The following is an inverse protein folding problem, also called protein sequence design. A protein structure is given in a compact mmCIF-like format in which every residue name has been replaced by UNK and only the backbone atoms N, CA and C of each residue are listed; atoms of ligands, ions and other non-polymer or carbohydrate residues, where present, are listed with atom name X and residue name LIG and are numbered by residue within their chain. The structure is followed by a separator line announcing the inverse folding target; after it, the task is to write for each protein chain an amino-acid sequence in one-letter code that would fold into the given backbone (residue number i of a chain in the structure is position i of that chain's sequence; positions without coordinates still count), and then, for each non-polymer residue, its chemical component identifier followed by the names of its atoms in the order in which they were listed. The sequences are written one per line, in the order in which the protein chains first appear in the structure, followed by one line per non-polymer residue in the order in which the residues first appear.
data_IF_003783568690
#
_entry.id   IF_003783568690
#
_cell.length_a   1.000
_cell.length_b   1.000
_cell.length_c   1.000
_cell.angle_alpha   90.00
_cell.angle_beta   90.00
_cell.angle_gamma   90.00
#
_symmetry.space_group_name_H-M   'P 1'
#
loop_
_entity.id
_entity.type
_entity.pdbx_description
1 polymer ?
#
# COMPACT_ATOMS: atom_id res chain seq x y z
N UNK A 1 -69.50 -39.08 3.38
CA UNK A 1 -69.16 -38.25 2.68
C UNK A 1 -67.60 -37.69 3.88
N UNK A 2 -67.16 -38.22 3.72
CA UNK A 2 -65.85 -38.57 5.01
C UNK A 2 -65.27 -37.21 5.32
N UNK A 3 -65.13 -37.09 6.50
CA UNK A 3 -64.72 -35.93 7.37
C UNK A 3 -63.20 -35.71 7.07
N UNK A 4 -62.41 -34.72 7.93
CA UNK A 4 -60.83 -34.64 7.79
C UNK A 4 -60.33 -35.55 8.66
N UNK A 5 -58.77 -35.60 8.63
CA UNK A 5 -58.24 -36.26 9.74
C UNK A 5 -56.51 -35.80 9.72
N UNK A 6 -55.32 -36.23 11.21
CA UNK A 6 -55.49 -34.95 11.50
C UNK A 6 -53.81 -34.51 11.64
N UNK A 7 -53.66 -33.33 12.18
CA UNK A 7 -52.28 -32.71 12.50
C UNK A 7 -51.51 -33.78 13.70
N UNK A 8 -50.66 -34.00 13.24
CA UNK A 8 -49.79 -34.19 15.05
C UNK A 8 -48.78 -33.28 15.22
N UNK A 9 -48.81 -32.87 16.45
CA UNK A 9 -48.58 -31.61 17.15
C UNK A 9 -47.28 -32.75 17.68
N UNK A 10 -45.59 -31.70 17.65
CA UNK A 10 -44.51 -32.56 19.07
C UNK A 10 -43.15 -32.29 17.74
N UNK A 11 -42.41 -31.52 18.46
CA UNK A 11 -41.85 -31.17 20.05
C UNK A 11 -40.46 -30.21 19.76
N UNK A 12 -40.46 -29.43 20.85
CA UNK A 12 -38.72 -28.74 21.22
C UNK A 12 -38.39 -27.76 20.27
N UNK A 13 -38.68 -26.76 21.15
CA UNK A 13 -38.03 -25.46 20.56
C UNK A 13 -36.36 -25.41 21.77
N UNK A 14 -35.39 -26.66 20.89
CA UNK A 14 -34.24 -26.30 21.20
C UNK A 14 -33.20 -24.94 21.03
N UNK A 15 -33.23 -24.03 21.97
CA UNK A 15 -32.52 -23.05 21.79
C UNK A 15 -31.39 -22.94 20.56
N UNK A 16 -31.88 -22.06 20.28
CA UNK A 16 -30.53 -21.59 19.19
C UNK A 16 -29.03 -21.14 19.55
N UNK A 17 -27.91 -22.03 19.94
CA UNK A 17 -27.02 -21.75 20.80
C UNK A 17 -26.53 -20.70 19.65
N UNK A 18 -26.18 -19.71 19.80
CA UNK A 18 -25.20 -18.18 19.52
C UNK A 18 -24.01 -19.28 18.96
N UNK A 19 -24.09 -19.54 17.81
CA UNK A 19 -22.78 -19.86 17.35
C UNK A 19 -21.65 -18.68 17.38
N UNK A 20 -20.59 -18.82 18.38
CA UNK A 20 -19.66 -17.89 18.21
C UNK A 20 -18.67 -17.94 17.17
N UNK A 21 -18.91 -17.58 15.59
CA UNK A 21 -17.91 -18.38 14.86
C UNK A 21 -16.40 -17.78 15.42
N UNK A 22 -15.74 -18.35 15.06
CA UNK A 22 -14.37 -18.95 15.75
C UNK A 22 -13.32 -17.74 14.79
N UNK A 23 -13.21 -16.77 15.32
CA UNK A 23 -12.03 -15.66 14.23
C UNK A 23 -10.98 -16.58 14.11
N UNK A 24 -10.90 -16.96 12.70
CA UNK A 24 -9.75 -17.10 12.06
C UNK A 24 -8.86 -16.27 11.80
N UNK A 25 -7.56 -15.99 12.84
CA UNK A 25 -7.36 -14.88 12.23
C UNK A 25 -6.18 -14.98 10.95
N UNK A 26 -7.04 -13.93 10.05
CA UNK A 26 -6.72 -13.43 8.98
C UNK A 26 -5.35 -13.56 9.23
N UNK A 27 -3.84 -14.18 8.93
CA UNK A 27 -3.07 -13.87 8.34
C UNK A 27 -2.73 -12.86 7.31
N UNK A 28 -2.04 -12.17 7.74
CA UNK A 28 -1.53 -10.95 7.22
C UNK A 28 -0.56 -11.43 6.35
N UNK A 29 -0.78 -11.91 5.01
CA UNK A 29 0.37 -12.67 3.94
C UNK A 29 1.71 -11.66 3.92
N UNK A 30 1.46 -10.21 3.84
CA UNK A 30 2.33 -9.50 3.08
C UNK A 30 2.88 -8.18 4.38
N UNK A 31 2.78 -9.00 5.73
CA UNK A 31 3.29 -7.85 6.79
C UNK A 31 4.45 -7.73 6.81
N UNK A 32 4.62 -6.06 6.83
CA UNK A 32 5.79 -5.11 6.16
C UNK A 32 6.86 -5.55 4.98
N UNK A 33 6.09 -5.93 4.18
CA UNK A 33 6.12 -5.49 2.85
C UNK A 33 6.23 -4.30 2.40
N UNK A 34 7.03 -3.46 1.60
CA UNK A 34 7.27 -1.79 1.43
C UNK A 34 6.42 -1.75 -0.12
N UNK A 35 5.44 -1.86 -0.85
CA UNK A 35 5.23 -1.53 -2.23
C UNK A 35 4.74 -0.03 -2.16
N UNK A 36 5.94 0.24 -3.51
CA UNK A 36 5.52 1.82 -4.41
C UNK A 36 4.74 1.29 -5.09
N UNK A 37 3.34 2.40 -5.06
CA UNK A 37 2.36 2.88 -6.10
C UNK A 37 2.86 4.02 -6.42
N UNK A 38 3.05 3.65 -7.96
CA UNK A 38 3.63 5.05 -8.92
C UNK A 38 2.70 5.34 -9.47
N UNK A 39 1.99 7.02 -9.64
CA UNK A 39 0.67 7.77 -9.89
C UNK A 39 0.95 8.83 -10.15
N UNK A 40 0.63 9.48 -11.00
CA UNK A 40 0.02 11.03 -11.24
C UNK A 40 -1.36 11.26 -11.23
N UNK A 41 -1.93 12.82 -11.05
CA UNK A 41 -3.11 12.61 -11.57
C UNK A 41 -3.72 11.82 -13.08
N UNK A 42 -4.82 11.50 -13.17
CA UNK A 42 -5.35 11.09 -14.17
C UNK A 42 -5.52 9.13 -14.13
N UNK A 43 -5.33 8.90 -13.37
CA UNK A 43 -5.30 7.66 -12.37
C UNK A 43 -6.65 6.84 -13.01
N UNK A 44 -7.26 5.78 -13.17
CA UNK A 44 -8.52 5.07 -12.75
C UNK A 44 -8.31 4.77 -11.46
N UNK A 45 -9.35 5.69 -11.01
CA UNK A 45 -9.65 5.47 -9.36
C UNK A 45 -9.66 4.33 -8.89
N UNK A 46 -10.41 2.97 -9.51
CA UNK A 46 -10.68 1.73 -8.83
C UNK A 46 -9.39 0.80 -9.34
N UNK A 47 -8.16 0.92 -10.02
CA UNK A 47 -7.11 1.11 -10.28
C UNK A 47 -6.31 1.00 -9.46
N UNK A 48 -6.15 2.33 -8.60
CA UNK A 48 -5.06 2.10 -7.39
C UNK A 48 -6.29 1.92 -6.26
N UNK A 49 -7.42 2.65 -5.89
CA UNK A 49 -7.89 2.39 -4.69
C UNK A 49 -8.00 0.84 -4.38
N UNK A 50 -8.34 0.18 -5.07
CA UNK A 50 -8.97 -1.26 -4.59
C UNK A 50 -7.61 -1.96 -4.49
N UNK A 51 -6.45 -2.15 -5.46
CA UNK A 51 -5.28 -2.69 -5.52
C UNK A 51 -4.79 -2.49 -3.79
N UNK A 52 -4.54 -1.37 -3.81
CA UNK A 52 -4.61 -0.32 -2.56
C UNK A 52 -4.63 -1.08 -1.14
N UNK A 53 -6.03 -0.89 -0.97
CA UNK A 53 -7.27 -1.99 0.31
C UNK A 53 -7.00 -2.71 0.32
N UNK A 54 -6.45 -3.75 -0.79
CA UNK A 54 -6.35 -5.51 -1.02
C UNK A 54 -4.87 -5.70 -0.10
N UNK A 55 -3.46 -4.67 -0.75
CA UNK A 55 -2.64 -4.88 0.19
C UNK A 55 -2.61 -4.46 1.60
N UNK A 56 -3.08 -3.44 1.71
CA UNK A 56 -2.92 -2.88 3.62
C UNK A 56 -3.99 -4.04 4.04
N UNK A 57 -4.57 -4.55 3.31
CA UNK A 57 -5.38 -6.00 4.32
C UNK A 57 -5.00 -6.77 4.29
N UNK A 58 -3.94 -7.07 3.55
CA UNK A 58 -2.73 -8.08 3.73
C UNK A 58 -1.65 -7.68 4.32
N UNK A 59 -1.74 -6.25 5.21
CA UNK A 59 -0.49 -5.98 6.07
C UNK A 59 0.80 -5.47 5.50
N UNK A 60 0.54 -5.02 3.73
CA UNK A 60 1.91 -4.31 3.61
C UNK A 60 1.88 -3.17 3.74
N UNK A 61 2.74 -2.38 3.86
CA UNK A 61 3.02 -1.16 3.83
C UNK A 61 2.93 -0.42 2.63
N UNK A 62 2.37 0.39 2.25
CA UNK A 62 2.11 0.85 0.79
C UNK A 62 2.89 2.97 1.00
N UNK A 63 3.25 3.06 -0.52
CA UNK A 63 3.28 4.38 -0.23
C UNK A 63 3.56 4.57 -1.48
N UNK A 64 2.31 5.72 -1.92
CA UNK A 64 1.62 6.78 -2.97
C UNK A 64 3.05 7.43 -3.22
N UNK A 65 3.62 7.24 -4.51
CA UNK A 65 4.76 7.95 -4.93
C UNK A 65 4.82 8.58 -6.40
N UNK A 66 4.64 9.76 -6.48
CA UNK A 66 4.25 11.00 -7.18
C UNK A 66 5.18 11.86 -7.62
N UNK A 67 5.00 12.40 -9.03
CA UNK A 67 6.25 13.36 -9.59
C UNK A 67 6.21 14.92 -8.88
N UNK A 68 4.85 15.05 -8.33
CA UNK A 68 5.13 16.34 -7.31
C UNK A 68 4.16 16.31 -5.99
N UNK A 69 4.80 16.65 -5.04
CA UNK A 69 4.08 16.27 -3.90
C UNK A 69 2.71 16.75 -3.08
N UNK A 70 1.58 16.65 -2.19
CA UNK A 70 0.32 17.46 -2.39
C UNK A 70 -1.04 15.53 -2.76
N UNK A 71 -1.80 16.22 -3.70
CA UNK A 71 -2.91 14.94 -3.96
C UNK A 71 -2.84 14.83 -5.54
N UNK A 72 -2.88 13.86 -5.89
CA UNK A 72 -3.37 13.34 -7.39
C UNK A 72 -5.01 12.91 -7.35
N UNK A 73 -5.42 13.28 -8.75
CA UNK A 73 -7.10 13.30 -8.73
C UNK A 73 -6.79 11.63 -9.83
N UNK A 74 -7.97 11.32 -8.76
CA UNK A 74 -8.43 9.76 -9.91
C UNK A 74 -9.52 10.16 -10.81
N UNK A 75 -9.93 9.92 -11.78
CA UNK A 75 -11.08 9.45 -12.58
C UNK A 75 -11.39 8.22 -12.72
N UNK A 76 -12.80 8.57 -13.11
CA UNK A 76 -13.71 7.44 -12.93
C UNK A 76 -14.13 7.54 -14.39
N UNK A 77 -13.71 6.40 -15.35
CA UNK A 77 -13.54 6.75 -17.00
C UNK A 77 -12.68 8.17 -17.13
N UNK A 78 -14.01 9.48 -17.74
CA UNK A 78 -13.70 10.24 -18.21
C UNK A 78 -14.06 11.32 -17.18
N UNK A 79 -14.45 10.53 -15.89
CA UNK A 79 -14.92 12.27 -15.08
C UNK A 79 -14.55 12.17 -13.76
N UNK A 80 -13.86 13.12 -13.03
CA UNK A 80 -13.33 13.46 -12.25
C UNK A 80 -13.72 12.73 -11.21
N UNK A 81 -12.99 11.91 -10.34
CA UNK A 81 -13.04 11.06 -9.48
C UNK A 81 -11.95 11.82 -7.86
N UNK A 82 -11.79 10.76 -6.65
CA UNK A 82 -11.61 11.44 -5.41
C UNK A 82 -10.07 12.00 -5.84
N UNK A 83 -9.56 12.70 -5.06
CA UNK A 83 -8.40 12.93 -4.59
C UNK A 83 -7.34 11.93 -3.58
N UNK A 84 -6.27 11.83 -3.73
CA UNK A 84 -5.62 10.46 -3.01
C UNK A 84 -4.10 11.35 -2.61
N UNK A 85 -3.94 11.41 -1.65
CA UNK A 85 -2.56 11.93 -1.12
C UNK A 85 -1.13 11.55 -1.41
N UNK A 86 -0.52 12.37 -2.02
CA UNK A 86 1.04 11.44 -2.34
C UNK A 86 1.48 11.51 -1.00
N UNK A 87 2.32 10.23 -0.60
CA UNK A 87 3.34 9.90 0.18
C UNK A 87 4.33 10.31 0.37
N UNK A 88 5.42 9.91 -1.19
CA UNK A 88 6.41 10.67 -1.26
C UNK A 88 6.68 10.85 -2.59
N UNK A 89 7.81 11.79 -2.96
CA UNK A 89 8.05 11.99 -4.40
C UNK A 89 9.05 11.22 -5.11
N UNK A 90 9.24 10.87 -6.55
CA UNK A 90 10.34 10.03 -7.23
C UNK A 90 11.57 10.74 -6.97
N UNK A 91 11.85 12.35 -6.26
CA UNK A 91 12.93 12.75 -5.76
C UNK A 91 13.45 12.37 -4.57
N UNK A 92 12.55 11.59 -3.53
CA UNK A 92 12.93 11.71 -2.51
C UNK A 92 12.83 9.95 -2.14
N UNK A 93 13.13 9.16 -3.10
CA UNK A 93 12.72 7.81 -2.68
C UNK A 93 13.44 6.95 -4.29
N UNK A 94 13.79 6.08 -4.03
CA UNK A 94 14.20 5.03 -4.78
C UNK A 94 13.86 3.74 -4.89
N UNK A 95 13.79 2.81 -6.18
CA UNK A 95 13.00 1.55 -6.09
C UNK A 95 13.77 0.61 -4.78
N UNK A 96 15.16 0.53 -4.51
CA UNK A 96 15.75 0.21 -2.95
C UNK A 96 15.01 0.12 -2.07
N UNK A 97 13.90 1.06 -1.65
CA UNK A 97 13.62 1.23 -1.04
C UNK A 97 12.06 0.62 -0.19
N UNK A 98 11.94 -0.13 -1.83
CA UNK A 98 10.93 -0.82 -1.62
C UNK A 98 10.84 -3.03 -2.25
N UNK A 99 9.92 -3.34 -1.89
CA UNK A 99 10.30 -4.44 -2.03
C UNK A 99 9.08 -5.12 -2.97
N UNK A 100 8.25 -4.18 -3.73
CA UNK A 100 7.00 -4.93 -5.21
C UNK A 100 6.96 -3.30 -5.45
N UNK A 101 6.02 -3.24 -6.39
CA UNK A 101 5.72 -1.87 -7.04
C UNK A 101 4.27 -2.78 -8.24
N UNK A 102 3.57 -1.06 -7.86
CA UNK A 102 2.33 -1.07 -7.96
C UNK A 102 2.55 -0.31 -9.37
N UNK A 103 1.59 -0.15 -10.50
CA UNK A 103 1.67 0.61 -11.28
C UNK A 103 0.37 0.30 -11.72
N UNK A 104 -0.79 1.86 -11.20
CA UNK A 104 -2.11 1.78 -11.86
C UNK A 104 -2.34 2.33 -13.53
N UNK A 105 -3.27 1.84 -13.92
CA UNK A 105 -3.58 2.78 -15.14
C UNK A 105 -4.46 3.95 -15.45
N UNK A 106 -5.65 3.96 -16.18
CA UNK A 106 -6.26 5.42 -16.11
C UNK A 106 -4.99 6.03 -17.47
N UNK A 107 -5.34 6.55 -18.52
CA UNK A 107 -4.99 7.47 -19.85
C UNK A 107 -4.41 8.09 -19.54
N UNK A 108 -4.63 9.34 -18.85
CA UNK A 108 -3.40 10.30 -18.46
C UNK A 108 -2.21 10.25 -17.45
N UNK A 109 -2.53 9.15 -16.37
CA UNK A 109 -1.40 8.80 -15.28
C UNK A 109 -0.41 8.29 -16.33
N UNK A 110 0.05 7.34 -17.21
CA UNK A 110 1.00 6.43 -17.36
C UNK A 110 1.11 7.13 -18.75
N UNK A 111 0.74 7.78 -19.41
CA UNK A 111 1.46 9.05 -20.02
C UNK A 111 1.93 10.00 -19.77
N UNK A 112 1.49 11.00 -18.36
CA UNK A 112 2.47 11.92 -17.69
C UNK A 112 3.77 11.16 -17.41
N UNK A 113 3.27 9.73 -16.67
CA UNK A 113 4.42 9.21 -16.16
C UNK A 113 5.25 8.99 -17.27
N UNK A 114 5.14 8.26 -18.37
CA UNK A 114 6.48 7.77 -19.60
C UNK A 114 7.24 8.40 -20.08
N UNK A 115 6.84 9.88 -20.45
CA UNK A 115 7.24 11.35 -20.26
C UNK A 115 8.36 12.03 -19.24
N UNK A 116 8.38 11.32 -18.11
CA UNK A 116 9.41 11.64 -16.43
C UNK A 116 10.61 10.42 -16.73
N UNK A 117 11.66 11.62 -16.92
CA UNK A 117 13.04 10.47 -16.64
C UNK A 117 13.17 9.98 -15.40
N UNK A 118 12.67 10.73 -14.44
CA UNK A 118 12.97 10.06 -13.03
C UNK A 118 11.52 9.17 -12.88
N UNK A 119 10.60 8.87 -13.65
CA UNK A 119 9.64 8.02 -13.50
C UNK A 119 10.65 6.28 -14.12
N UNK A 120 10.87 6.34 -15.75
CA UNK A 120 11.61 5.53 -16.15
C UNK A 120 12.38 5.27 -15.82
N UNK A 121 13.59 6.17 -14.56
CA UNK A 121 14.44 5.49 -13.76
C UNK A 121 14.06 4.54 -12.91
N UNK A 122 13.01 5.08 -12.43
CA UNK A 122 12.60 4.36 -10.79
C UNK A 122 12.30 2.93 -11.12
N UNK A 123 11.44 2.66 -12.78
CA UNK A 123 10.90 1.42 -12.77
C UNK A 123 12.42 0.23 -13.38
N UNK A 124 12.98 1.30 -14.37
CA UNK A 124 14.34 0.56 -14.75
C UNK A 124 15.16 0.23 -13.23
N UNK A 125 15.10 0.79 -12.53
CA UNK A 125 16.24 0.21 -11.08
C UNK A 125 15.25 -1.19 -10.79
N UNK A 126 13.91 -0.56 -10.39
CA UNK A 126 12.98 -1.76 -10.03
C UNK A 126 12.78 -2.95 -10.71
N UNK A 127 13.48 -2.90 -12.38
CA UNK A 127 13.41 -3.80 -12.63
C UNK A 127 14.68 -5.11 -12.80
N UNK A 128 15.78 -4.35 -12.69
CA UNK A 128 17.05 -4.19 -12.12
C UNK A 128 17.27 -4.60 -11.09
N UNK A 129 16.78 -4.80 -10.01
CA UNK A 129 16.55 -5.39 -8.72
C UNK A 129 15.79 -6.36 -8.79
N UNK A 130 15.13 -6.74 -9.78
CA UNK A 130 13.87 -7.88 -9.85
C UNK A 130 12.70 -7.98 -9.14
N UNK A 131 12.69 -6.43 -8.64
CA UNK A 131 11.27 -6.75 -8.14
C UNK A 131 10.11 -6.79 -8.96
N UNK A 132 9.33 -7.39 -7.75
CA UNK A 132 7.60 -8.30 -8.25
C UNK A 132 7.03 -6.62 -8.70
N UNK A 133 6.64 -6.32 -9.65
CA UNK A 133 5.78 -5.54 -10.70
C UNK A 133 4.58 -5.85 -11.17
N UNK A 134 3.09 -4.95 -10.15
CA UNK A 134 1.74 -5.32 -10.78
C UNK A 134 1.73 -4.01 -11.70
N UNK A 135 1.12 -4.60 -13.31
CA UNK A 135 0.98 -3.44 -14.00
C UNK A 135 -0.79 -3.61 -14.36
N UNK A 136 -1.33 -2.51 -14.73
CA UNK A 136 -3.08 -2.70 -15.02
C UNK A 136 -3.26 -1.45 -16.37
N UNK A 137 -3.82 -2.06 -17.33
CA UNK A 137 -4.23 -1.42 -17.98
C UNK A 137 -3.09 -0.25 -18.68
N UNK A 138 -3.89 0.62 -18.98
CA UNK A 138 -2.34 1.88 -19.86
C UNK A 138 -0.76 1.63 -19.11
N UNK A 139 -0.80 1.59 -17.86
CA UNK A 139 0.46 1.48 -16.78
C UNK A 139 1.21 1.03 -17.65
N UNK A 140 1.18 -0.23 -18.80
CA UNK A 140 2.46 -0.83 -19.79
C UNK A 140 3.12 0.24 -20.45
N UNK A 141 2.60 1.28 -21.11
CA UNK A 141 3.28 2.67 -21.66
C UNK A 141 4.48 3.31 -20.72
N UNK A 142 4.53 3.25 -19.65
CA UNK A 142 5.52 3.77 -18.79
C UNK A 142 6.82 2.39 -19.07
N UNK A 143 6.59 1.54 -19.30
CA UNK A 143 7.53 0.37 -19.28
C UNK A 143 8.33 0.23 -20.93
N UNK A 144 7.07 0.68 -21.43
CA UNK A 144 7.61 0.72 -22.95
C UNK A 144 8.49 1.65 -23.63
N UNK A 145 7.96 3.05 -22.60
CA UNK A 145 8.52 3.88 -23.16
C UNK A 145 10.29 4.20 -22.35
N UNK A 146 10.45 3.21 -21.26
CA UNK A 146 11.59 2.81 -20.14
C UNK A 146 12.35 1.93 -21.17
N UNK A 147 12.02 0.88 -22.31
CA UNK A 147 12.52 -0.03 -22.78
C UNK A 147 13.07 -1.38 -22.15
N UNK A 148 11.61 -1.52 -21.27
CA UNK A 148 11.82 -2.55 -20.45
C UNK A 148 10.89 -4.06 -21.28
N UNK A 149 10.05 -3.54 -22.23
CA UNK A 149 9.12 -4.77 -22.54
C UNK A 149 9.55 -5.71 -24.19
N UNK A 150 10.55 -5.73 -24.28
CA UNK A 150 11.44 -6.33 -25.28
C UNK A 150 11.18 -7.67 -24.60
N UNK A 151 10.75 -8.45 -25.70
CA UNK A 151 10.81 -10.35 -25.49
C UNK A 151 9.84 -10.57 -24.42
N UNK A 152 9.35 -9.42 -24.06
CA UNK A 152 8.29 -9.79 -22.60
C UNK A 152 6.63 -10.45 -22.95
N UNK A 153 6.44 -11.17 -22.32
CA UNK A 153 4.51 -11.26 -22.45
C UNK A 153 3.71 -10.67 -21.14
N UNK A 154 3.04 -9.93 -21.70
CA UNK A 154 1.91 -9.24 -21.29
C UNK A 154 0.67 -9.11 -21.78
N UNK A 155 -0.28 -8.08 -21.01
CA UNK A 155 -1.50 -7.52 -21.38
C UNK A 155 -1.33 -6.04 -21.11
N UNK A 156 -2.89 -5.46 -21.56
CA UNK A 156 -2.46 -4.25 -21.26
C UNK A 156 -3.89 -4.23 -21.79
N UNK A 157 -4.49 -2.65 -21.38
CA UNK A 157 -5.86 -2.23 -22.12
C UNK A 157 -5.68 -2.28 -23.40
N UNK A 158 -6.88 -2.89 -24.03
CA UNK A 158 -6.78 -3.40 -25.57
C UNK A 158 -6.47 -2.14 -26.34
N UNK A 159 -6.94 -1.11 -26.39
CA UNK A 159 -6.22 0.31 -26.92
C UNK A 159 -4.87 0.52 -27.28
N UNK A 160 -3.88 0.23 -26.25
CA UNK A 160 -2.81 0.13 -26.82
C UNK A 160 -2.13 -1.01 -26.85
N UNK A 161 -2.40 -2.07 -27.52
CA UNK A 161 -1.80 -3.50 -28.21
C UNK A 161 -0.86 -3.41 -29.14
N UNK A 162 -1.09 -2.26 -29.52
CA UNK A 162 -0.23 -2.21 -30.68
C UNK A 162 1.30 -1.01 -30.31
N UNK A 163 1.09 -0.57 -29.34
CA UNK A 163 2.63 0.17 -28.68
C UNK A 163 3.17 -1.51 -27.93
N UNK A 164 2.70 -2.11 -27.53
CA UNK A 164 3.05 -3.30 -27.34
C UNK A 164 3.59 -4.58 -27.83
N UNK A 165 3.14 -4.06 -29.13
CA UNK A 165 3.46 -5.04 -30.17
C UNK A 165 4.70 -4.32 -30.91
N UNK A 166 4.83 -3.39 -31.11
CA UNK A 166 5.73 -2.66 -31.56
C UNK A 166 6.89 -2.40 -30.80
N UNK A 167 6.74 -2.41 -29.39
CA UNK A 167 7.82 -2.09 -28.72
C UNK A 167 8.79 -3.87 -28.56
N UNK A 168 8.15 -5.03 -29.17
CA UNK A 168 8.85 -6.27 -29.34
C UNK A 168 8.56 -7.07 -28.50
N UNK A 169 7.11 -6.75 -27.29
CA UNK A 169 7.01 -7.51 -26.80
C UNK A 169 5.36 -8.43 -26.88
N UNK A 170 5.16 -9.80 -26.73
CA UNK A 170 4.03 -10.70 -26.70
C UNK A 170 2.98 -10.08 -26.33
N UNK A 171 1.98 -9.37 -27.37
CA UNK A 171 0.65 -9.05 -26.56
C UNK A 171 -0.58 -10.41 -26.48
N UNK A 172 -1.40 -10.77 -24.86
CA UNK A 172 -2.14 -11.17 -24.90
C UNK A 172 -3.58 -10.62 -24.46
N UNK A 173 -4.82 -11.28 -24.93
CA UNK A 173 -5.84 -10.84 -24.96
C UNK A 173 -6.71 -11.40 -23.25
N UNK A 174 -5.73 -11.77 -22.59
CA UNK A 174 -5.98 -12.69 -20.84
C UNK A 174 -6.38 -11.89 -20.01
N UNK A 175 -6.93 -12.19 -19.35
CA UNK A 175 -7.84 -11.28 -18.08
C UNK A 175 -6.21 -10.80 -16.82
N UNK A 176 -5.27 -12.04 -17.12
CA UNK A 176 -4.01 -11.54 -16.51
C UNK A 176 -3.08 -12.53 -16.95
N UNK A 177 -1.82 -11.80 -17.26
CA UNK A 177 -1.10 -12.20 -17.20
C UNK A 177 0.43 -12.34 -16.99
N UNK A 178 1.30 -13.86 -16.07
CA UNK A 178 2.51 -13.59 -15.54
C UNK A 178 3.46 -13.97 -16.42
N UNK A 179 4.55 -12.95 -16.58
CA UNK A 179 5.73 -13.04 -17.05
C UNK A 179 6.82 -12.92 -16.19
N UNK A 180 7.80 -13.97 -15.43
CA UNK A 180 8.69 -14.07 -14.53
C UNK A 180 7.73 -12.98 -12.71
N UNK A 181 8.71 -11.80 -12.87
CA UNK A 181 8.92 -10.65 -12.12
C UNK A 181 7.41 -10.13 -12.26
N UNK A 182 6.73 -10.07 -13.34
CA UNK A 182 5.77 -9.57 -13.68
C UNK A 182 4.10 -9.95 -13.71
N UNK A 183 3.17 -9.22 -13.37
CA UNK A 183 1.78 -9.57 -13.51
C UNK A 183 1.22 -8.63 -14.08
N UNK A 184 -0.05 -8.68 -14.98
CA UNK A 184 -0.42 -7.72 -16.18
C UNK A 184 -1.75 -8.28 -16.07
N UNK A 185 -2.48 -6.96 -16.56
CA UNK A 185 -4.24 -6.89 -16.40
C UNK A 185 -4.62 -6.12 -17.05
N UNK A 186 -6.19 -6.42 -18.45
CA UNK A 186 -6.34 -5.07 -19.41
C UNK A 186 -7.15 -3.96 -18.56
N UNK A 187 -7.49 -4.05 -16.93
CA UNK A 187 -8.37 -2.92 -17.04
C UNK A 187 -9.17 -3.11 -15.57
N UNK A 188 -10.52 -2.23 -15.45
CA UNK A 188 -11.49 -2.62 -14.30
C UNK A 188 -11.81 -4.29 -14.14
N UNK A 189 -12.47 -4.34 -15.31
CA UNK A 189 -12.99 -5.81 -15.09
C UNK A 189 -12.14 -6.98 -14.87
N UNK A 190 -11.18 -7.46 -14.82
CA UNK A 190 -9.67 -8.00 -14.47
C UNK A 190 -9.45 -7.85 -13.16
N UNK A 191 -9.80 -7.03 -12.57
CA UNK A 191 -9.70 -6.20 -11.28
C UNK A 191 -9.18 -7.74 -10.06
N UNK A 192 -10.12 -8.52 -10.39
CA UNK A 192 -10.68 -10.04 -9.05
C UNK A 192 -9.50 -10.99 -9.07
N UNK A 193 -8.73 -10.83 -10.59
CA UNK A 193 -7.73 -11.74 -10.91
C UNK A 193 -6.17 -11.13 -11.04
N UNK A 194 -6.07 -10.05 -11.50
CA UNK A 194 -5.04 -9.07 -11.06
C UNK A 194 -4.72 -8.97 -9.80
N UNK A 195 -5.79 -8.42 -8.69
CA UNK A 195 -5.46 -8.61 -7.65
C UNK A 195 -4.91 -9.77 -6.65
N UNK A 196 -5.65 -11.01 -7.22
CA UNK A 196 -5.19 -12.22 -6.69
C UNK A 196 -3.13 -12.69 -6.88
N UNK A 197 -3.24 -12.78 -8.44
CA UNK A 197 -1.64 -12.50 -9.04
C UNK A 197 -0.52 -11.98 -8.17
N UNK A 198 -1.47 -10.31 -8.10
CA UNK A 198 -0.63 -9.41 -7.34
C UNK A 198 -0.14 -9.58 -6.14
N UNK A 199 -0.80 -10.49 -5.22
CA UNK A 199 -0.51 -10.66 -3.99
C UNK A 199 0.06 -12.33 -3.74
N UNK A 200 0.19 -13.07 -4.79
CA UNK A 200 1.04 -14.23 -5.01
C UNK A 200 2.13 -13.04 -5.12
N UNK A 201 1.97 -13.32 -6.22
CA UNK A 201 3.58 -12.63 -6.81
C UNK A 201 4.27 -11.71 -5.82
N UNK A 202 3.47 -10.58 -5.09
CA UNK A 202 4.11 -10.44 -3.91
C UNK A 202 4.73 -10.31 -2.99
N UNK A 203 4.06 -11.83 -2.72
CA UNK A 203 4.31 -12.86 -1.49
C UNK A 203 5.64 -13.68 -1.40
N UNK A 204 6.13 -14.02 -3.20
CA UNK A 204 7.34 -14.53 -3.34
C UNK A 204 8.63 -13.59 -2.31
N UNK A 205 8.57 -12.30 -2.32
CA UNK A 205 9.59 -11.22 -1.60
C UNK A 205 9.16 -11.89 -0.15
N UNK A 206 8.41 -12.05 0.55
CA UNK A 206 8.38 -12.32 2.04
C UNK A 206 9.48 -13.49 2.87
N UNK A 207 10.44 -14.16 2.52
CA UNK A 207 11.11 -14.72 2.66
C UNK A 207 12.61 -13.90 3.11
N UNK A 208 13.13 -13.18 2.07
CA UNK A 208 13.82 -11.74 2.15
C UNK A 208 13.09 -10.60 3.32
N UNK A 209 11.82 -10.24 3.00
CA UNK A 209 11.60 -9.31 4.08
C UNK A 209 11.61 -9.91 5.05
N UNK A 210 10.99 -10.92 5.78
CA UNK A 210 11.37 -11.40 6.79
C UNK A 210 12.42 -11.96 7.49
N UNK A 211 13.85 -12.14 6.88
CA UNK A 211 15.01 -11.86 7.41
C UNK A 211 15.42 -10.91 7.70
N UNK A 212 14.94 -9.61 7.03
CA UNK A 212 15.35 -8.07 7.15
C UNK A 212 15.05 -7.60 8.23
N UNK A 213 13.37 -7.61 8.68
CA UNK A 213 12.50 -7.47 9.46
C UNK A 213 13.06 -8.25 11.05
N UNK A 214 13.54 -9.72 10.88
CA UNK A 214 14.43 -10.60 11.96
C UNK A 214 15.93 -9.52 12.24
N UNK A 215 16.38 -9.18 11.58
CA UNK A 215 17.96 -8.55 11.65
C UNK A 215 17.87 -7.34 12.46
N UNK A 216 16.55 -6.38 11.95
CA UNK A 216 16.56 -5.12 12.44
C UNK A 216 15.93 -5.17 14.06
N UNK A 217 15.08 -6.34 14.14
CA UNK A 217 15.24 -6.72 15.87
C UNK A 217 15.80 -6.67 16.44
N UNK A 218 17.40 -7.72 15.96
CA UNK A 218 18.48 -8.61 17.02
C UNK A 218 19.77 -6.95 16.86
N UNK A 219 19.12 -6.29 15.98
CA UNK A 219 20.10 -5.04 16.06
C UNK A 219 19.76 -3.92 16.78
N UNK A 220 18.62 -4.17 17.64
CA UNK A 220 17.90 -3.13 18.53
C UNK A 220 17.23 -3.93 19.82
N UNK A 221 18.45 -4.21 20.63
CA UNK A 221 18.18 -5.02 21.69
C UNK A 221 17.52 -3.81 22.88
N UNK A 222 16.04 -4.02 22.69
CA UNK A 222 15.44 -3.44 23.60
C UNK A 222 16.44 -3.20 25.07
N UNK A 223 16.83 -2.93 25.74
CA UNK A 223 16.97 -2.74 27.30
C UNK A 223 16.39 -2.82 27.89
N UNK A 224 16.60 -4.67 27.98
CA UNK A 224 16.12 -5.67 29.29
C UNK A 224 16.65 -5.33 30.77
N UNK A 225 15.82 -4.63 31.05
CA UNK A 225 15.76 -4.77 32.72
C UNK A 225 16.82 -4.01 33.79
N UNK A 226 15.97 -3.01 34.18
CA UNK A 226 16.21 -2.44 35.31
C UNK A 226 14.78 -2.90 35.93
N UNK A 227 15.36 -4.10 37.33
CA UNK A 227 14.83 -4.18 38.19
C UNK A 227 15.32 -3.31 39.32
N UNK A 228 14.49 -2.05 39.83
CA UNK A 228 15.00 -1.74 41.24
C UNK A 228 14.61 -2.51 42.55
N UNK A 229 15.63 -2.96 43.29
CA UNK A 229 15.64 -3.88 44.18
C UNK A 229 14.72 -3.06 44.66
N UNK A 230 13.61 -3.91 45.40
CA UNK A 230 12.78 -3.39 46.32
C UNK A 230 13.23 -3.24 47.95
N UNK A 231 13.22 -2.21 48.05
CA UNK A 231 13.36 -1.56 49.54
C UNK A 231 12.53 -1.64 50.44
N UNK A 232 12.50 -2.69 51.16
CA UNK A 232 11.48 -3.09 52.37
C UNK A 232 12.27 -2.24 53.30
N UNK A 233 12.37 -0.69 53.60
CA UNK A 233 12.35 -0.04 55.34
C UNK A 233 11.34 0.68 55.54
N UNK A 234 10.97 0.39 56.28
CA UNK A 234 9.84 0.94 57.05
C UNK A 234 10.66 2.46 58.38
N UNK A 235 10.62 3.65 57.91
CA UNK A 235 11.07 4.65 58.84
C UNK A 235 10.08 5.77 58.68
N UNK A 236 9.75 5.58 59.71
CA UNK A 236 8.51 6.99 59.93
C UNK A 236 9.51 8.50 60.49
N UNK A 237 8.45 9.20 60.45
CA UNK A 237 8.84 10.98 61.16
C UNK A 237 9.11 11.80 60.36
N UNK A 238 8.47 13.25 60.92
CA UNK A 238 7.75 14.06 61.03
C UNK A 238 7.39 15.44 60.00
N UNK A 239 6.49 15.28 59.48
CA UNK A 239 5.65 16.58 59.04
C UNK A 239 6.15 18.11 59.93
N UNK A 240 6.88 18.99 59.01
CA UNK A 240 7.03 20.36 59.58
C UNK A 240 7.56 21.47 58.15
N UNK A 241 6.49 22.62 58.31
CA UNK A 241 6.12 23.54 58.29
C UNK A 241 6.52 24.31 56.52
N UNK A 242 5.31 24.87 55.95
CA UNK A 242 4.98 26.09 55.88
C UNK A 242 6.34 26.91 54.78
N UNK A 243 6.07 27.79 54.17
CA UNK A 243 6.47 28.97 53.45
C UNK A 243 6.54 29.43 52.23
N UNK A 244 5.98 30.49 52.33
CA UNK A 244 5.15 31.22 50.87
C UNK A 244 5.96 31.44 49.95
N UNK A 245 5.68 31.52 48.86
CA UNK A 245 6.15 32.89 47.76
C UNK A 245 7.01 33.11 47.81
N UNK A 246 7.48 33.53 46.20
CA UNK A 246 7.67 35.03 45.60
C UNK A 246 7.63 34.49 43.85
N UNK A 247 6.47 35.37 43.21
CA UNK A 247 6.56 35.38 41.89
C UNK A 247 7.60 37.09 41.45
N UNK A 248 7.99 37.07 40.39
CA UNK A 248 8.72 38.23 39.86
C UNK A 248 8.64 38.04 38.28
N UNK A 249 8.15 38.58 37.81
CA UNK A 249 7.75 38.96 36.14
C UNK A 249 8.93 40.24 35.82
N UNK A 250 9.90 39.83 34.94
CA UNK A 250 10.45 41.52 34.16
C UNK A 250 10.03 41.08 32.81
N UNK A 251 9.50 42.23 32.19
CA UNK A 251 8.98 42.09 31.22
C UNK A 251 9.84 43.03 30.32
N UNK A 252 10.50 43.15 29.19
CA UNK A 252 10.54 44.35 28.36
C UNK A 252 11.68 44.29 26.98
N UNK A 253 10.91 44.45 25.87
CA UNK A 253 11.84 44.10 24.84
C UNK A 253 11.81 43.60 23.27
N UNK A 254 10.79 44.89 22.90
CA UNK A 254 10.02 45.20 21.70
C UNK A 254 11.22 45.45 20.94
N UNK A 255 11.70 45.28 19.38
CA UNK A 255 12.64 45.77 18.53
C UNK A 255 11.89 45.81 17.22
N UNK A 256 11.08 46.14 16.36
CA UNK A 256 10.38 46.31 15.21
C UNK A 256 11.70 46.93 14.51
N UNK A 257 12.50 46.52 13.24
CA UNK A 257 12.80 46.88 11.84
C UNK A 257 11.97 46.80 11.35
N UNK A 258 11.81 48.13 9.75
CA UNK A 258 11.29 47.41 9.12
C UNK A 258 12.09 47.51 7.89
N UNK A 259 10.72 47.40 6.30
CA UNK A 259 11.61 47.24 5.27
C UNK A 259 12.40 48.05 4.39
N UNK A 260 13.40 47.35 3.46
CA UNK A 260 13.23 48.27 1.91
C UNK A 260 14.51 47.55 1.41
N UNK A 261 13.69 46.67 0.27
CA UNK A 261 13.96 47.09 -1.43
C UNK A 261 13.63 46.00 -2.13
#
# INVERSE_FOLDING_TARGET
MIAPSPVPHGAGVHSLGVVHGTGERVMKKLKGLRVAVLATSGFEQVELTRPVKKLQRQGAEVTVVSLLPGHIRGMNHMLPGKKVRVDATLRDVKAADFDAVLLPGGLINPDTLRQSALAKDFVHDADSLNLPMAIICHAPWLLISAGLTEGRTLTSWPGIQDDVKNSGAMWRDDEMVRDDNWVSSRGPQDLPAFERAMVELFAEKMPEVRERLRQAQDEHPVAARYHPATEESGRRWPRLLAGSLATAAISFGVRRLAASR
#
